data_IF_293018450680
#
_entry.id   IF_293018450680
#
_cell.length_a   1.000
_cell.length_b   1.000
_cell.length_c   1.000
_cell.angle_alpha   90.00
_cell.angle_beta   90.00
_cell.angle_gamma   90.00
#
_symmetry.space_group_name_H-M   'P 1'
#
loop_
_entity.id
_entity.type
_entity.pdbx_description
1 polymer ?
#
# COMPACT_ATOMS: atom_id res chain seq x y z
N UNK A 1 -6.41 5.86 7.28
CA UNK A 1 -5.10 4.67 7.70
C UNK A 1 -5.25 4.00 7.08
N UNK A 2 -3.45 3.30 6.72
CA UNK A 2 -3.36 1.70 6.00
C UNK A 2 -2.31 1.04 7.02
N UNK A 3 -2.63 -0.04 6.95
CA UNK A 3 -2.57 -0.79 7.55
C UNK A 3 -2.01 -2.32 6.26
N UNK A 4 -1.32 -2.94 7.00
CA UNK A 4 -0.22 -4.26 5.87
C UNK A 4 -0.85 -5.07 6.88
N UNK A 5 -0.70 -6.14 6.82
CA UNK A 5 -0.50 -7.70 7.45
C UNK A 5 -0.40 -8.69 6.94
N UNK A 6 0.80 -9.53 6.93
CA UNK A 6 1.22 -10.63 6.38
C UNK A 6 0.50 -11.35 7.37
N UNK A 7 -0.29 -12.58 6.25
CA UNK A 7 -1.20 -13.21 7.07
C UNK A 7 -0.85 -14.81 5.85
N UNK A 8 -0.36 -15.35 6.08
CA UNK A 8 0.77 -17.33 6.17
C UNK A 8 1.21 -16.88 4.82
N UNK A 9 0.92 -16.89 3.74
CA UNK A 9 0.62 -16.82 2.32
C UNK A 9 0.19 -15.38 1.53
N UNK A 10 -0.01 -15.04 2.06
CA UNK A 10 -0.93 -13.78 1.57
C UNK A 10 -0.69 -12.16 2.44
N UNK A 11 -0.91 -11.33 1.81
CA UNK A 11 -0.87 -9.92 2.49
C UNK A 11 -2.17 -8.92 2.33
N UNK A 12 -2.14 -8.67 3.27
CA UNK A 12 -3.85 -7.80 3.59
C UNK A 12 -3.24 -6.33 3.53
N UNK A 13 -3.76 -5.98 2.88
CA UNK A 13 -3.83 -4.06 2.43
C UNK A 13 -5.08 -3.63 3.32
N UNK A 14 -5.10 -3.00 4.14
CA UNK A 14 -6.57 -2.46 4.97
C UNK A 14 -6.46 -0.66 4.94
N UNK A 15 -6.98 -0.41 4.43
CA UNK A 15 -7.12 1.61 4.26
C UNK A 15 -8.52 1.98 4.66
N UNK A 16 -8.26 2.18 5.96
CA UNK A 16 -9.82 2.41 7.04
C UNK A 16 -9.86 3.80 6.61
N UNK A 17 -11.09 4.45 5.89
CA UNK A 17 -11.52 5.60 5.93
C UNK A 17 -12.63 6.11 6.68
N UNK A 18 -12.37 6.81 7.36
CA UNK A 18 -13.62 7.96 8.49
C UNK A 18 -14.74 7.92 7.65
N UNK A 19 -14.87 8.32 6.17
CA UNK A 19 -16.06 8.58 5.39
C UNK A 19 -16.62 8.00 4.67
N UNK A 20 -15.87 6.78 4.39
CA UNK A 20 -16.20 5.76 3.46
C UNK A 20 -15.75 4.08 4.22
N UNK A 21 -15.43 3.80 4.96
CA UNK A 21 -15.16 2.61 6.25
C UNK A 21 -14.11 2.07 5.69
N UNK A 22 -13.81 0.57 5.76
CA UNK A 22 -12.79 0.30 5.52
C UNK A 22 -12.46 -0.92 4.08
N UNK A 23 -11.28 -0.54 3.05
CA UNK A 23 -11.43 -1.31 2.33
C UNK A 23 -9.77 -2.42 2.47
N UNK A 24 -10.41 -3.50 2.13
CA UNK A 24 -9.65 -4.43 2.10
C UNK A 24 -8.78 -4.98 0.78
N UNK A 25 -7.57 -5.32 0.45
CA UNK A 25 -7.34 -5.26 -0.46
C UNK A 25 -6.12 -6.70 -0.35
N UNK A 26 -6.35 -8.09 -0.57
CA UNK A 26 -5.37 -9.46 -0.53
C UNK A 26 -4.20 -9.72 -1.98
N UNK A 27 -3.47 -9.89 -2.00
CA UNK A 27 -2.19 -9.78 -2.36
C UNK A 27 -1.56 -11.24 -1.99
N UNK A 28 -1.58 -12.21 -3.51
CA UNK A 28 -0.65 -13.59 -3.09
C UNK A 28 0.91 -13.37 -3.12
N UNK A 29 1.41 -11.95 -3.51
CA UNK A 29 3.10 -11.57 -3.60
C UNK A 29 3.24 -10.14 -3.31
N UNK A 30 4.54 -10.62 -3.14
CA UNK A 30 4.71 -8.86 -2.49
C UNK A 30 5.06 -7.85 -4.34
N UNK A 31 5.48 -8.36 -5.27
CA UNK A 31 5.08 -7.90 -6.38
C UNK A 31 3.92 -7.40 -6.84
N UNK A 32 2.42 -8.29 -6.76
CA UNK A 32 1.21 -8.12 -6.54
C UNK A 32 1.15 -7.04 -5.85
N UNK A 33 1.25 -6.72 -4.15
CA UNK A 33 1.15 -5.47 -3.99
C UNK A 33 2.27 -4.23 -4.15
N UNK A 34 3.13 -4.31 -4.98
CA UNK A 34 4.00 -3.45 -5.63
C UNK A 34 3.59 -2.41 -6.86
N UNK A 35 2.98 -3.69 -7.32
CA UNK A 35 1.92 -3.22 -8.35
C UNK A 35 0.67 -2.32 -8.18
N UNK A 36 -0.19 -2.50 -6.85
CA UNK A 36 -1.36 -2.01 -6.65
C UNK A 36 -0.49 -0.77 -6.03
N UNK A 37 0.76 -0.83 -5.35
CA UNK A 37 0.90 0.27 -4.25
C UNK A 37 1.77 1.48 -5.34
N UNK A 38 1.97 0.87 -6.69
CA UNK A 38 2.55 1.68 -7.59
C UNK A 38 1.35 2.63 -8.31
N UNK A 39 0.38 1.90 -9.17
CA UNK A 39 -1.02 2.58 -9.12
C UNK A 39 -1.59 3.22 -8.39
N UNK A 40 -1.63 2.87 -7.01
CA UNK A 40 -2.48 3.87 -6.18
C UNK A 40 -2.19 4.57 -5.35
N UNK A 41 -0.88 4.92 -5.44
CA UNK A 41 0.06 6.00 -5.28
C UNK A 41 1.23 6.58 -6.42
N UNK A 42 1.05 6.86 -7.56
CA UNK A 42 1.79 7.45 -8.82
C UNK A 42 2.50 8.46 -8.36
N UNK A 43 3.74 8.17 -8.51
CA UNK A 43 4.70 9.58 -8.29
C UNK A 43 4.06 10.94 -8.85
N UNK A 44 3.70 10.86 -9.70
CA UNK A 44 3.11 12.31 -10.73
C UNK A 44 1.99 13.19 -9.99
N UNK A 45 1.18 12.30 -8.96
CA UNK A 45 0.17 12.72 -8.16
C UNK A 45 -0.26 12.30 -6.55
N UNK A 46 1.15 12.20 -6.06
CA UNK A 46 1.08 11.97 -4.64
C UNK A 46 1.93 13.51 -4.35
N UNK A 47 0.96 13.88 -3.26
CA UNK A 47 0.81 15.02 -2.76
C UNK A 47 2.04 15.37 -2.04
N UNK A 48 2.91 14.56 -1.93
CA UNK A 48 4.32 14.78 -0.75
C UNK A 48 5.44 15.16 -1.70
N UNK A 49 6.28 14.52 -0.77
CA UNK A 49 7.36 14.98 -1.93
C UNK A 49 8.04 13.53 -1.94
N UNK A 50 9.53 13.72 -2.93
CA UNK A 50 9.70 12.85 -3.91
C UNK A 50 10.28 11.73 -2.62
N UNK A 51 11.04 12.09 -1.50
CA UNK A 51 11.14 11.40 -0.83
C UNK A 51 10.70 10.61 0.04
N UNK A 52 9.52 11.52 0.50
CA UNK A 52 8.41 10.49 1.49
C UNK A 52 7.53 9.38 0.40
N UNK A 53 7.75 9.56 -0.68
CA UNK A 53 6.88 8.75 -1.93
C UNK A 53 8.27 7.65 -1.73
N UNK A 54 8.97 7.64 -2.07
CA UNK A 54 10.12 6.93 -1.53
C UNK A 54 10.11 5.82 -0.66
N UNK A 55 10.19 6.50 0.79
CA UNK A 55 10.24 5.77 1.87
C UNK A 55 8.68 5.26 2.18
N UNK A 56 7.73 5.44 1.49
CA UNK A 56 6.54 5.08 1.68
C UNK A 56 6.95 3.71 0.57
N UNK A 57 7.01 3.84 -0.33
CA UNK A 57 6.90 2.11 -1.34
C UNK A 57 8.71 1.63 -1.08
N UNK A 58 8.80 2.05 -0.29
CA UNK A 58 10.12 1.10 0.68
C UNK A 58 9.72 0.29 1.49
N UNK A 59 8.76 1.04 2.47
CA UNK A 59 7.97 0.38 3.65
C UNK A 59 6.83 -0.49 2.82
N UNK A 60 6.60 -0.34 1.85
CA UNK A 60 5.85 -1.83 0.67
C UNK A 60 6.78 -2.60 0.66
N UNK A 61 7.84 -2.04 -0.24
CA UNK A 61 9.15 -3.25 0.03
C UNK A 61 9.15 -4.78 0.92
N UNK A 62 9.53 -3.72 1.91
CA UNK A 62 10.03 -4.50 3.31
C UNK A 62 9.45 -5.45 3.86
N UNK A 63 7.69 -4.89 4.14
CA UNK A 63 6.10 -6.20 4.20
C UNK A 63 6.40 -7.51 4.00
#
# INVERSE_FOLDING_TARGET
MLNIEVNGKSIIVREISDQWGEECHTFLSRPELMNWAEHRFPKDKFDGTEEEWETMMKAFREV
#
